data_IF_525476480535
#
_entry.id   IF_525476480535
#
_cell.length_a   1.000
_cell.length_b   1.000
_cell.length_c   1.000
_cell.angle_alpha   90.00
_cell.angle_beta   90.00
_cell.angle_gamma   90.00
#
_symmetry.space_group_name_H-M   'P 1'
#
loop_
_entity.id
_entity.type
_entity.pdbx_description
1 polymer ?
#
# COMPACT_ATOMS: atom_id res chain seq x y z
N UNK A 1 -35.07 -35.35 21.87
CA UNK A 1 -34.39 -35.41 20.83
C UNK A 1 -34.78 -34.36 19.80
N UNK A 2 -36.05 -33.48 20.54
CA UNK A 2 -36.28 -31.85 20.17
C UNK A 2 -35.14 -30.66 19.55
N UNK A 3 -34.69 -30.37 21.23
CA UNK A 3 -33.61 -29.57 21.66
C UNK A 3 -32.16 -30.12 21.23
N UNK A 4 -31.77 -31.68 20.81
CA UNK A 4 -30.49 -31.30 19.87
C UNK A 4 -30.61 -31.24 19.00
N UNK A 5 -32.00 -31.41 17.82
CA UNK A 5 -31.90 -31.14 16.63
C UNK A 5 -31.88 -29.52 16.60
N UNK A 6 -32.48 -28.70 17.62
CA UNK A 6 -32.39 -27.32 17.06
C UNK A 6 -30.88 -26.66 17.61
N UNK A 7 -30.68 -27.46 18.63
CA UNK A 7 -29.19 -26.99 18.76
C UNK A 7 -28.15 -27.52 17.84
N UNK A 8 -28.09 -28.57 16.55
CA UNK A 8 -27.71 -29.09 15.53
C UNK A 8 -27.94 -27.74 14.84
N UNK A 9 -29.20 -27.63 14.36
CA UNK A 9 -29.24 -26.19 13.70
C UNK A 9 -28.89 -24.86 13.66
N UNK A 10 -28.81 -24.96 15.09
CA UNK A 10 -28.50 -23.24 15.46
C UNK A 10 -27.15 -23.48 15.04
N UNK A 11 -25.90 -24.20 15.69
CA UNK A 11 -24.52 -24.31 15.02
C UNK A 11 -24.30 -24.34 13.74
N UNK A 12 -25.07 -25.55 12.78
CA UNK A 12 -25.21 -25.14 11.04
C UNK A 12 -25.10 -23.56 10.60
N UNK A 13 -26.30 -23.31 11.52
CA UNK A 13 -26.91 -21.95 11.37
C UNK A 13 -25.60 -20.72 11.29
N UNK A 14 -24.72 -20.72 12.41
CA UNK A 14 -23.94 -19.88 12.89
C UNK A 14 -22.20 -20.25 12.37
N UNK A 15 -22.61 -21.45 11.81
CA UNK A 15 -21.23 -21.58 11.34
C UNK A 15 -21.14 -20.95 9.76
N UNK A 16 -22.35 -21.39 9.15
CA UNK A 16 -22.36 -20.89 7.61
C UNK A 16 -22.82 -19.42 7.69
N UNK A 17 -22.93 -18.54 8.75
CA UNK A 17 -23.22 -17.21 8.74
C UNK A 17 -21.73 -16.46 9.12
N UNK A 18 -20.76 -17.52 9.62
CA UNK A 18 -19.44 -17.31 10.23
C UNK A 18 -18.29 -17.06 9.08
N UNK A 19 -18.64 -18.22 8.65
CA UNK A 19 -17.68 -18.31 6.96
C UNK A 19 -17.88 -17.45 6.00
N UNK A 20 -19.53 -17.13 5.90
CA UNK A 20 -19.55 -15.96 4.45
C UNK A 20 -19.22 -14.80 5.24
N UNK A 21 -19.40 -14.24 6.35
CA UNK A 21 -18.63 -12.69 7.34
C UNK A 21 -17.14 -12.85 6.93
N UNK A 22 -16.72 -14.15 7.22
CA UNK A 22 -15.07 -14.05 7.25
C UNK A 22 -14.99 -14.66 5.89
N UNK A 23 -15.60 -14.58 4.51
CA UNK A 23 -15.39 -14.79 3.14
C UNK A 23 -15.63 -13.39 2.55
N UNK A 24 -16.89 -12.55 3.17
CA UNK A 24 -16.68 -11.30 2.92
C UNK A 24 -15.85 -10.22 3.24
N UNK A 25 -14.81 -10.20 4.33
CA UNK A 25 -14.04 -9.90 4.56
C UNK A 25 -13.01 -9.68 4.24
N UNK A 26 -12.55 -11.61 3.49
CA UNK A 26 -10.93 -11.80 3.25
C UNK A 26 -11.47 -11.22 1.78
N UNK A 27 -12.20 -11.38 1.17
CA UNK A 27 -12.15 -11.40 -0.75
C UNK A 27 -11.85 -9.38 -0.73
N UNK A 28 -11.91 -8.55 0.10
CA UNK A 28 -11.64 -7.82 -0.51
C UNK A 28 -9.88 -7.23 -0.26
N UNK A 29 -9.80 -7.72 0.89
CA UNK A 29 -8.26 -7.46 1.47
C UNK A 29 -7.36 -8.45 0.59
N UNK A 30 -7.47 -9.66 0.00
CA UNK A 30 -6.80 -10.51 -0.53
C UNK A 30 -6.45 -10.05 -2.00
N UNK A 31 -7.78 -9.06 -2.29
CA UNK A 31 -7.47 -8.58 -3.78
C UNK A 31 -6.79 -7.00 -3.76
N UNK A 32 -6.88 -6.28 -2.15
CA UNK A 32 -6.19 -5.38 -2.14
C UNK A 32 -4.48 -5.52 -1.84
N UNK A 33 -4.32 -6.10 -1.20
CA UNK A 33 -3.00 -6.84 -0.85
C UNK A 33 -2.14 -7.41 -2.54
N UNK A 34 -2.76 -8.12 -3.35
CA UNK A 34 -2.65 -8.68 -4.68
C UNK A 34 -2.28 -6.92 -5.53
N UNK A 35 -2.76 -6.07 -5.73
CA UNK A 35 -2.80 -5.04 -5.76
C UNK A 35 -1.49 -4.11 -5.49
N UNK A 36 -1.32 -4.07 -4.14
CA UNK A 36 -0.13 -4.15 -3.63
C UNK A 36 1.32 -4.62 -4.00
N UNK A 37 1.09 -5.54 -4.26
CA UNK A 37 2.37 -6.44 -4.62
C UNK A 37 2.65 -6.20 -6.41
N UNK A 38 1.78 -5.93 -6.92
CA UNK A 38 1.22 -6.06 -8.62
C UNK A 38 2.30 -4.74 -8.48
N UNK A 39 1.50 -3.12 -7.84
CA UNK A 39 2.60 -2.09 -8.14
C UNK A 39 3.97 -2.04 -7.51
N UNK A 40 4.10 -3.20 -6.45
CA UNK A 40 5.90 -3.30 -6.30
C UNK A 40 6.17 -3.54 -7.25
N UNK A 41 5.89 -5.06 -7.96
CA UNK A 41 6.65 -5.38 -9.13
C UNK A 41 6.72 -4.24 -10.25
N UNK A 42 5.71 -3.56 -10.53
CA UNK A 42 5.83 -2.41 -11.92
C UNK A 42 6.91 -1.27 -11.77
N UNK A 43 7.09 -0.97 -10.13
CA UNK A 43 8.40 -0.21 -9.84
C UNK A 43 9.51 -1.15 -9.89
N UNK A 44 9.46 -2.28 -9.69
CA UNK A 44 10.96 -3.18 -10.11
C UNK A 44 11.33 -3.53 -11.27
N UNK A 45 9.84 -3.60 -12.48
CA UNK A 45 10.39 -4.07 -13.48
C UNK A 45 11.02 -2.62 -14.25
N UNK A 46 10.82 -1.33 -14.11
CA UNK A 46 11.63 -0.03 -13.96
C UNK A 46 13.20 -0.24 -13.81
N UNK A 47 13.53 -0.62 -12.95
CA UNK A 47 14.53 -0.75 -12.11
C UNK A 47 15.32 -2.18 -13.07
N UNK A 48 16.95 -2.13 -13.36
CA UNK A 48 17.38 -3.25 -13.73
C UNK A 48 17.70 -4.73 -11.89
N UNK A 49 16.50 -4.77 -12.03
CA UNK A 49 16.57 -5.09 -10.01
C UNK A 49 16.82 -6.67 -10.30
N UNK A 50 17.86 -7.23 -9.47
CA UNK A 50 17.82 -8.83 -9.55
C UNK A 50 16.59 -9.62 -8.88
N UNK A 51 16.22 -10.42 -9.67
CA UNK A 51 14.68 -11.25 -9.07
C UNK A 51 15.59 -11.57 -7.45
N UNK A 52 16.35 -11.76 -7.24
CA UNK A 52 16.85 -11.92 -5.20
C UNK A 52 15.95 -10.72 -4.90
N UNK A 53 16.39 -9.79 -5.28
CA UNK A 53 16.18 -8.18 -4.71
C UNK A 53 14.46 -7.98 -4.73
N UNK A 54 13.74 -8.09 -5.99
CA UNK A 54 12.54 -8.51 -5.71
C UNK A 54 11.80 -9.39 -5.14
N UNK A 55 12.19 -10.38 -4.78
CA UNK A 55 11.63 -11.70 -4.27
C UNK A 55 11.72 -11.05 -2.62
N UNK A 56 12.61 -10.38 -2.08
CA UNK A 56 13.14 -9.77 -0.92
C UNK A 56 12.27 -8.78 -0.21
N UNK A 57 11.85 -7.56 -1.50
CA UNK A 57 11.44 -6.60 -1.17
C UNK A 57 9.64 -7.21 -1.22
N UNK A 58 8.90 -8.04 -1.99
CA UNK A 58 7.77 -8.64 -2.38
C UNK A 58 7.66 -9.90 -0.38
N UNK A 59 8.19 -10.01 -0.47
CA UNK A 59 8.19 -11.35 0.04
C UNK A 59 7.13 -10.77 1.67
N UNK A 60 7.27 -10.00 2.46
CA UNK A 60 6.53 -9.50 3.32
C UNK A 60 4.98 -9.37 2.99
N UNK A 61 4.84 -9.34 1.83
CA UNK A 61 3.61 -8.87 1.45
C UNK A 61 2.79 -10.04 0.72
N UNK A 62 3.52 -11.23 0.00
CA UNK A 62 3.29 -12.28 0.19
C UNK A 62 2.88 -13.26 1.04
N UNK A 63 3.65 -13.32 2.02
CA UNK A 63 3.27 -14.08 3.39
C UNK A 63 1.85 -13.62 3.69
N UNK A 64 1.79 -12.03 3.69
CA UNK A 64 0.76 -11.61 4.12
C UNK A 64 -0.99 -12.47 3.65
N UNK A 65 -0.81 -12.28 2.38
CA UNK A 65 -1.70 -12.77 1.41
C UNK A 65 -2.06 -13.68 1.33
N UNK A 66 -0.69 -15.36 1.66
CA UNK A 66 -1.14 -16.18 2.33
C UNK A 66 -1.65 -16.15 3.42
N UNK A 67 -0.99 -15.57 4.55
CA UNK A 67 -1.82 -15.66 5.68
C UNK A 67 -3.18 -14.85 5.58
N UNK A 68 -3.67 -14.23 5.01
CA UNK A 68 -5.25 -13.79 5.23
C UNK A 68 -5.69 -14.91 4.19
N UNK A 69 -5.18 -16.21 3.70
CA UNK A 69 -6.11 -17.18 2.73
C UNK A 69 -6.45 -18.09 3.84
N UNK A 70 -5.78 -18.04 4.77
CA UNK A 70 -6.05 -19.35 5.99
C UNK A 70 -6.51 -18.93 6.95
N UNK A 71 -7.03 -17.43 7.48
CA UNK A 71 -7.63 -16.97 8.29
C UNK A 71 -8.81 -16.90 8.60
N UNK A 72 -9.33 -17.32 9.86
CA UNK A 72 -11.26 -16.69 9.49
C UNK A 72 -11.78 -15.71 10.81
N UNK A 73 -10.26 -15.03 11.22
CA UNK A 73 -10.70 -14.27 12.02
C UNK A 73 -10.96 -12.88 11.75
N UNK A 74 -11.98 -12.26 11.37
CA UNK A 74 -12.09 -10.87 10.64
C UNK A 74 -11.14 -9.85 11.37
N UNK A 75 -10.76 -10.10 12.47
CA UNK A 75 -10.13 -8.89 13.21
C UNK A 75 -8.80 -8.98 12.56
N UNK A 76 -8.10 -10.36 12.27
CA UNK A 76 -6.92 -10.73 12.00
C UNK A 76 -6.43 -10.57 10.46
N UNK A 77 -7.48 -10.31 9.41
CA UNK A 77 -7.79 -10.32 8.36
C UNK A 77 -7.59 -8.61 8.29
N UNK A 78 -8.32 -7.89 9.04
CA UNK A 78 -8.47 -6.33 9.01
C UNK A 78 -6.99 -5.66 9.36
N UNK A 79 -6.11 -6.44 10.67
CA UNK A 79 -4.68 -6.12 10.29
C UNK A 79 -3.86 -6.57 9.34
N UNK A 80 -4.39 -7.75 8.81
CA UNK A 80 -3.42 -7.75 7.38
C UNK A 80 -3.53 -7.14 6.76
N UNK A 81 -4.50 -6.43 6.78
CA UNK A 81 -4.61 -5.57 5.57
C UNK A 81 -3.66 -4.35 6.10
N UNK A 82 -3.93 -3.69 6.89
CA UNK A 82 -3.43 -2.52 7.87
C UNK A 82 -1.39 -3.37 7.99
N UNK A 83 -1.22 -4.20 7.96
CA UNK A 83 0.37 -4.46 8.02
C UNK A 83 0.58 -4.95 6.58
N UNK A 84 -0.17 -5.03 5.48
CA UNK A 84 0.21 -5.01 4.04
C UNK A 84 0.55 -3.75 3.58
N UNK A 85 -0.35 -2.40 3.75
CA UNK A 85 -0.13 -1.07 3.58
C UNK A 85 1.24 -0.56 4.37
N UNK A 86 1.51 -1.03 5.27
CA UNK A 86 2.97 -0.61 6.06
C UNK A 86 4.16 -1.55 5.17
N UNK A 87 3.82 -2.66 4.88
CA UNK A 87 5.05 -3.88 4.15
C UNK A 87 5.20 -2.62 2.35
N UNK A 88 4.40 -2.59 2.22
CA UNK A 88 4.15 -1.58 0.77
C UNK A 88 4.87 -0.36 0.63
N UNK A 89 5.29 0.03 1.80
CA UNK A 89 5.47 1.49 2.01
C UNK A 89 6.75 1.30 2.15
N UNK A 90 7.67 0.16 3.19
CA UNK A 90 8.52 -0.22 3.17
C UNK A 90 9.11 -0.69 2.03
N UNK A 91 8.55 -1.55 1.12
CA UNK A 91 8.83 -1.75 -0.19
C UNK A 91 9.48 -0.76 -0.91
N UNK A 92 8.50 0.19 -0.84
CA UNK A 92 9.07 1.19 -1.65
C UNK A 92 10.36 2.32 -1.07
N UNK A 93 10.28 2.29 0.07
CA UNK A 93 11.69 2.71 1.12
C UNK A 93 12.40 1.90 0.36
N UNK A 94 12.80 0.60 0.45
CA UNK A 94 14.07 0.36 -0.56
C UNK A 94 14.20 0.04 -1.28
N UNK A 95 13.06 0.43 -2.74
CA UNK A 95 12.98 0.45 -4.17
C UNK A 95 13.65 2.38 -4.04
N UNK A 96 13.50 2.91 -3.49
CA UNK A 96 14.13 4.48 -2.57
C UNK A 96 15.36 4.41 -2.90
N UNK A 97 15.56 3.32 -1.55
CA UNK A 97 17.11 3.84 -1.57
C UNK A 97 18.08 2.74 -2.15
N UNK A 98 17.94 1.61 -3.00
CA UNK A 98 18.10 0.93 -4.30
C UNK A 98 18.71 1.96 -5.13
N UNK A 99 17.74 3.12 -5.83
CA UNK A 99 18.18 3.65 -6.66
C UNK A 99 18.90 5.29 -6.15
N UNK A 100 18.76 5.13 -4.72
CA UNK A 100 20.01 6.35 -4.02
C UNK A 100 21.48 6.05 -4.02
N UNK A 101 21.73 4.64 -3.95
CA UNK A 101 22.99 3.96 -3.61
C UNK A 101 23.66 3.72 -5.75
N UNK A 102 24.37 4.98 -5.93
CA UNK A 102 25.25 4.85 -6.89
C UNK A 102 26.73 4.45 -6.04
N UNK A 103 26.99 3.46 -7.09
CA UNK A 103 29.00 3.16 -6.27
C UNK A 103 29.38 4.73 -5.81
N UNK A 104 30.18 4.34 -4.85
CA UNK A 104 31.05 5.36 -4.52
C UNK A 104 32.37 4.47 -4.94
N UNK A 105 32.39 5.33 -6.26
CA UNK A 105 33.57 5.06 -7.26
C UNK A 105 34.42 6.20 -7.13
N UNK A 106 35.51 6.20 -6.32
CA UNK A 106 36.46 7.42 -6.02
C UNK A 106 37.25 6.73 -7.72
N UNK A 107 37.12 7.74 -8.50
CA UNK A 107 37.85 8.65 -9.45
C UNK A 107 37.22 8.82 -10.61
N UNK A 108 37.43 10.31 -10.49
CA UNK A 108 37.75 11.16 -11.93
C UNK A 108 36.38 11.63 -13.05
N UNK A 109 35.99 13.01 -12.35
CA UNK A 109 35.31 14.31 -13.52
C UNK A 109 34.61 13.61 -14.56
N UNK A 110 33.39 14.75 -14.72
CA UNK A 110 32.60 14.80 -15.84
C UNK A 110 31.16 14.04 -16.18
N UNK A 111 30.30 15.18 -16.73
CA UNK A 111 28.66 14.88 -16.77
C UNK A 111 27.50 14.55 -15.40
N UNK A 112 26.87 15.71 -15.32
CA UNK A 112 25.81 15.12 -14.37
C UNK A 112 24.71 14.14 -15.35
N UNK A 113 24.99 12.49 -15.22
CA UNK A 113 23.79 12.23 -15.68
C UNK A 113 22.84 12.41 -14.56
N UNK A 114 21.56 12.30 -15.70
CA UNK A 114 20.00 12.78 -15.24
C UNK A 114 19.67 11.60 -14.12
N UNK A 115 19.46 11.69 -12.87
CA UNK A 115 18.53 10.76 -12.31
C UNK A 115 17.18 10.50 -12.81
N UNK A 116 17.78 8.80 -13.07
CA UNK A 116 16.23 8.41 -13.78
C UNK A 116 15.30 8.08 -13.78
N UNK A 117 14.77 8.56 -12.59
CA UNK A 117 13.18 8.29 -11.84
C UNK A 117 13.29 9.17 -10.66
N UNK A 118 11.98 9.65 -10.53
CA UNK A 118 11.87 10.74 -9.68
C UNK A 118 11.07 10.15 -8.60
N UNK A 119 12.09 11.20 -7.90
CA UNK A 119 11.73 11.08 -5.93
C UNK A 119 10.57 10.92 -5.97
N UNK A 120 9.88 9.67 -5.09
CA UNK A 120 8.05 9.87 -4.64
C UNK A 120 7.97 10.50 -3.39
N UNK A 121 7.33 12.20 -3.58
CA UNK A 121 6.62 12.36 -2.60
C UNK A 121 5.30 11.84 -2.26
N UNK A 122 4.83 11.50 -1.20
CA UNK A 122 3.85 11.08 -0.72
C UNK A 122 2.81 12.27 -0.01
N UNK A 123 2.08 13.01 -0.73
CA UNK A 123 0.85 13.94 -0.31
C UNK A 123 -0.49 13.10 0.30
N UNK A 124 -0.86 13.19 1.55
CA UNK A 124 -1.79 12.95 2.68
C UNK A 124 -2.60 13.79 2.22
N UNK A 125 -3.88 14.08 1.72
CA UNK A 125 -4.69 15.04 1.62
C UNK A 125 -4.87 15.44 3.02
N UNK A 126 -4.81 14.86 3.48
CA UNK A 126 -5.33 14.96 5.26
C UNK A 126 -4.56 15.78 5.98
N UNK A 127 -3.56 15.67 5.56
CA UNK A 127 -2.14 16.78 6.45
C UNK A 127 -2.09 18.08 5.58
N UNK A 128 -2.30 18.30 4.55
CA UNK A 128 -2.72 19.43 3.93
C UNK A 128 -3.75 20.19 4.49
N UNK A 129 -4.68 19.46 4.58
CA UNK A 129 -6.09 20.79 5.54
C UNK A 129 -6.41 20.38 6.75
N UNK A 130 -5.81 21.06 7.77
CA UNK A 130 -5.83 21.27 9.52
C UNK A 130 -7.39 21.18 9.75
N UNK A 131 -8.23 21.61 9.00
CA UNK A 131 -9.21 22.74 9.63
C UNK A 131 -10.55 21.43 9.98
N UNK A 132 -9.73 19.86 9.13
CA UNK A 132 -10.90 18.88 10.02
C UNK A 132 -12.22 18.40 9.22
N UNK A 133 -12.54 19.69 8.53
CA UNK A 133 -14.22 19.74 7.59
C UNK A 133 -13.37 20.81 6.32
N UNK A 134 -14.50 20.06 5.92
CA UNK A 134 -14.63 21.34 4.05
C UNK A 134 -16.56 21.43 4.44
N UNK A 135 -16.60 22.48 4.97
CA UNK A 135 -18.03 23.28 5.02
C UNK A 135 -18.94 23.93 3.62
N UNK A 136 -17.34 24.62 3.37
CA UNK A 136 -18.04 26.17 2.43
C UNK A 136 -17.28 25.55 0.52
N UNK A 137 -17.70 26.71 -0.25
CA UNK A 137 -17.04 26.56 -2.07
C UNK A 137 -15.46 26.81 -1.31
N UNK A 138 -15.14 27.93 -0.60
CA UNK A 138 -14.49 28.73 -0.42
C UNK A 138 -13.07 27.83 0.49
N UNK A 139 -13.77 26.72 1.12
CA UNK A 139 -12.81 25.67 2.18
C UNK A 139 -12.25 24.49 0.33
N UNK A 140 -13.04 24.08 0.04
CA UNK A 140 -13.15 23.62 -1.52
C UNK A 140 -11.67 24.40 -2.25
N UNK A 141 -11.89 25.27 -2.50
CA UNK A 141 -11.02 26.07 -3.55
C UNK A 141 -9.42 26.37 -2.65
N UNK A 142 -9.59 26.61 -1.21
CA UNK A 142 -8.34 26.77 -0.67
C UNK A 142 -8.00 25.69 -0.70
N UNK A 143 -8.19 24.38 -0.70
CA UNK A 143 -7.58 23.01 -0.40
C UNK A 143 -7.17 22.75 -1.81
N UNK A 144 -7.79 22.72 -2.70
CA UNK A 144 -7.51 22.53 -4.34
C UNK A 144 -6.57 23.21 -4.57
N UNK A 145 -6.75 24.71 -4.26
CA UNK A 145 -5.42 25.57 -4.45
C UNK A 145 -3.82 25.22 -3.40
N UNK A 146 -4.26 24.35 -2.67
CA UNK A 146 -3.15 24.21 -1.46
C UNK A 146 -2.39 22.66 -2.18
N UNK A 147 -3.15 22.06 -2.41
CA UNK A 147 -3.07 20.60 -3.03
C UNK A 147 -2.28 20.77 -4.41
N UNK A 148 -2.58 21.41 -4.96
CA UNK A 148 -1.81 22.38 -6.48
C UNK A 148 -0.69 23.03 -6.51
N UNK A 149 -0.62 23.53 -5.43
CA UNK A 149 0.37 24.14 -4.82
C UNK A 149 1.81 23.21 -4.67
N UNK A 150 1.17 22.09 -4.02
CA UNK A 150 2.16 21.32 -3.78
C UNK A 150 2.93 20.11 -4.56
N UNK A 151 1.75 20.04 -5.29
CA UNK A 151 2.18 18.86 -6.20
C UNK A 151 2.76 19.69 -7.00
N UNK A 152 1.85 21.19 -7.53
CA UNK A 152 3.43 21.38 -8.77
C UNK A 152 4.52 21.88 -8.29
N UNK A 153 4.98 22.26 -6.52
CA UNK A 153 6.43 22.32 -6.11
C UNK A 153 6.97 20.73 -6.34
N UNK A 154 6.12 19.24 -6.11
CA UNK A 154 6.92 18.27 -6.25
C UNK A 154 7.18 17.95 -7.88
N UNK A 155 6.07 18.33 -8.37
CA UNK A 155 6.60 18.08 -10.24
C UNK A 155 8.08 19.30 -10.70
N UNK A 156 8.22 20.30 -10.24
CA UNK A 156 9.08 21.12 -10.19
C UNK A 156 10.26 20.79 -9.79
N UNK A 157 9.86 19.93 -8.55
CA UNK A 157 11.33 19.11 -7.57
C UNK A 157 11.76 18.02 -8.70
N UNK A 158 11.04 17.60 -9.80
CA UNK A 158 11.20 16.22 -10.63
C UNK A 158 10.73 15.40 -8.97
N UNK A 159 9.86 15.35 -8.47
CA UNK A 159 9.38 14.46 -8.17
C UNK A 159 8.03 13.50 -8.46
N UNK A 160 7.66 12.63 -7.81
CA UNK A 160 6.61 11.48 -8.60
C UNK A 160 5.95 11.68 -7.35
N UNK A 161 4.36 12.25 -7.35
CA UNK A 161 3.56 12.29 -6.48
C UNK A 161 2.67 11.52 -5.98
N UNK A 162 2.63 10.91 -5.02
CA UNK A 162 1.34 9.81 -4.93
C UNK A 162 0.51 10.46 -3.79
N UNK A 163 -1.22 11.01 -4.00
CA UNK A 163 -1.93 11.19 -3.19
C UNK A 163 -2.19 9.97 -2.49
N UNK A 164 -2.42 9.81 -1.27
CA UNK A 164 -3.33 9.49 -0.25
C UNK A 164 -4.42 9.84 0.36
#
# INVERSE_FOLDING_TARGET
YHLLHEAANLIHITTEVNETLVENARHPVEVAIQGLIDGVLEELERLPANKAVEAQITEALHKLLDTVKETTSIAHIAQARQAAEGAFDTALNVIEALENEEPEDETTHTTPSEPKIKKRRVIKAQDLWSNGFIETQEDIDACVKTLRHELEKALAANERVQIK
#
